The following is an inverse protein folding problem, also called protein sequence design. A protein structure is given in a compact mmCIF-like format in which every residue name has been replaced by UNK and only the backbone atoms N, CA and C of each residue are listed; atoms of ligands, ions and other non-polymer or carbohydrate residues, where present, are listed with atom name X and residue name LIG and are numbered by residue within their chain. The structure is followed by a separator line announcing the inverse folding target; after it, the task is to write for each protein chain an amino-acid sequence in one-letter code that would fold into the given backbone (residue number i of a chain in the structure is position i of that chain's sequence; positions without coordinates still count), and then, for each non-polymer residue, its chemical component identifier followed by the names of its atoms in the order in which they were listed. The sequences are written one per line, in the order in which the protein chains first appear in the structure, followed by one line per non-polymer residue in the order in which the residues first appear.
data_IF_485314581501
#
_entry.id   IF_485314581501
#
_cell.length_a   1.000
_cell.length_b   1.000
_cell.length_c   1.000
_cell.angle_alpha   90.00
_cell.angle_beta   90.00
_cell.angle_gamma   90.00
#
_symmetry.space_group_name_H-M   'P 1'
#
loop_
_entity.id
_entity.type
_entity.pdbx_description
1 polymer ?
#
# COMPACT_ATOMS: atom_id res chain seq x y z
N UNK A 1 -17.95 14.32 -8.09
CA UNK A 1 -16.48 14.25 -8.47
C UNK A 1 -16.63 12.40 -7.80
N UNK A 2 -16.44 11.16 -8.68
CA UNK A 2 -16.34 10.28 -7.77
C UNK A 2 -15.08 10.01 -7.43
N UNK A 3 -14.53 10.01 -6.35
CA UNK A 3 -13.21 9.52 -5.54
C UNK A 3 -13.10 8.01 -5.96
N UNK A 4 -12.72 7.43 -6.97
CA UNK A 4 -12.87 5.69 -7.52
C UNK A 4 -11.31 5.92 -5.94
N UNK A 5 -11.61 5.33 -5.02
CA UNK A 5 -10.84 4.87 -4.13
C UNK A 5 -10.16 3.46 -4.61
N UNK A 6 -8.63 3.78 -4.50
CA UNK A 6 -7.79 2.50 -4.56
C UNK A 6 -8.13 1.55 -3.90
N UNK A 7 -7.87 0.56 -4.34
CA UNK A 7 -8.02 -1.13 -3.53
C UNK A 7 -7.19 -1.23 -2.26
N UNK A 8 -7.26 -1.72 -0.75
CA UNK A 8 -6.28 -2.02 -0.51
C UNK A 8 -5.45 -2.58 -0.74
N UNK A 9 -3.53 -2.99 -0.21
CA UNK A 9 -2.98 -3.88 -0.22
C UNK A 9 -2.95 -4.67 -0.16
N UNK A 10 -3.11 -6.07 -0.56
CA UNK A 10 -3.01 -7.06 0.09
C UNK A 10 -1.68 -8.12 0.11
N UNK A 11 -1.47 -9.28 0.90
CA UNK A 11 -0.55 -10.13 1.00
C UNK A 11 -0.02 -10.68 -0.46
N UNK A 12 -0.73 -10.52 -1.89
CA UNK A 12 -0.33 -10.32 -2.84
C UNK A 12 0.52 -9.10 -3.54
N UNK A 13 0.46 -8.19 -3.48
CA UNK A 13 1.52 -7.03 -3.51
C UNK A 13 2.58 -6.95 -3.13
N UNK A 14 4.00 -6.96 -4.21
CA UNK A 14 4.93 -7.23 -4.03
C UNK A 14 5.30 -5.99 -4.05
N UNK A 15 7.10 -5.61 -3.45
CA UNK A 15 7.88 -4.68 -3.40
C UNK A 15 8.32 -5.01 -4.55
N UNK A 16 8.62 -3.88 -5.88
CA UNK A 16 8.99 -3.87 -6.85
C UNK A 16 10.98 -3.92 -6.45
N UNK A 17 11.54 -3.70 -5.55
CA UNK A 17 12.90 -3.77 -5.34
C UNK A 17 13.38 -4.99 -4.49
N UNK A 18 12.58 -5.54 -3.97
CA UNK A 18 12.92 -7.15 -2.97
C UNK A 18 12.02 -8.00 -2.89
N UNK A 19 10.82 -7.71 -3.67
CA UNK A 19 9.91 -8.45 -3.67
C UNK A 19 9.26 -9.31 -1.98
N UNK A 20 9.54 -8.61 -1.72
CA UNK A 20 8.34 -8.63 0.08
C UNK A 20 7.18 -7.91 -0.47
N UNK A 21 6.44 -8.65 0.89
CA UNK A 21 4.59 -7.83 0.49
C UNK A 21 4.79 -6.38 0.44
N UNK A 22 3.95 -6.03 -0.35
CA UNK A 22 4.22 -4.19 0.16
C UNK A 22 3.02 -3.57 0.83
N UNK A 23 3.19 -2.82 1.43
CA UNK A 23 2.33 -2.06 1.81
C UNK A 23 2.14 -0.13 1.83
N UNK A 24 3.12 0.49 0.78
CA UNK A 24 2.67 1.55 0.66
C UNK A 24 2.60 1.30 -1.14
N UNK A 25 1.79 2.05 -1.91
CA UNK A 25 1.33 2.47 -3.33
C UNK A 25 1.54 3.91 -3.74
N UNK A 26 2.57 3.69 -4.50
CA UNK A 26 2.68 5.67 -5.12
C UNK A 26 2.01 5.04 -6.58
N UNK A 27 0.54 6.16 -6.39
CA UNK A 27 0.51 6.05 -8.23
C UNK A 27 0.90 7.52 -8.81
N UNK A 28 1.89 7.44 -9.79
CA UNK A 28 1.82 8.88 -10.79
C UNK A 28 0.80 8.81 -11.44
N UNK A 29 0.66 10.52 -11.99
CA UNK A 29 0.04 10.76 -13.26
C UNK A 29 -1.02 9.71 -14.19
N UNK A 30 -0.38 9.35 -15.00
CA UNK A 30 -0.68 7.85 -15.99
C UNK A 30 -1.24 6.78 -15.58
N UNK A 31 -1.84 6.70 -14.02
CA UNK A 31 -1.75 5.39 -13.43
C UNK A 31 -0.94 4.24 -13.45
N UNK A 32 0.30 5.01 -13.09
CA UNK A 32 1.45 3.81 -13.02
C UNK A 32 1.55 3.75 -11.83
N UNK A 33 1.63 2.37 -11.14
CA UNK A 33 2.10 2.26 -9.87
C UNK A 33 3.29 1.92 -9.26
N UNK A 34 3.74 2.09 -8.30
CA UNK A 34 4.77 1.42 -7.68
C UNK A 34 4.58 0.87 -6.12
N UNK A 35 5.11 0.17 -6.38
CA UNK A 35 5.02 -0.98 -5.16
C UNK A 35 6.31 -0.80 -4.30
N UNK A 36 6.10 -0.64 -2.71
CA UNK A 36 6.82 -0.33 -1.82
C UNK A 36 6.69 -1.04 -0.29
N UNK A 37 7.74 -2.60 0.09
CA UNK A 37 7.44 -2.71 1.30
C UNK A 37 8.13 -1.64 2.36
N UNK A 38 7.24 -1.58 3.43
CA UNK A 38 7.81 -0.76 4.56
C UNK A 38 8.99 -0.11 5.11
N UNK A 39 9.87 -1.21 4.75
CA UNK A 39 11.67 -0.70 4.48
C UNK A 39 11.83 0.36 3.49
N UNK A 40 11.56 -0.37 1.91
CA UNK A 40 12.03 0.80 0.95
C UNK A 40 10.97 2.12 1.32
N UNK A 41 9.80 1.79 1.13
CA UNK A 41 8.94 2.97 1.03
C UNK A 41 9.32 4.30 1.79
N UNK A 42 9.91 4.30 2.78
CA UNK A 42 10.56 5.30 3.75
C UNK A 42 11.88 6.02 2.64
N UNK A 43 12.77 5.19 1.75
CA UNK A 43 13.52 6.01 0.92
C UNK A 43 12.91 6.24 0.22
N UNK A 44 12.12 5.64 -0.47
CA UNK A 44 11.76 6.67 -1.84
C UNK A 44 10.08 6.96 -2.25
N UNK A 45 9.34 7.18 -0.72
CA UNK A 45 8.27 8.08 -0.58
C UNK A 45 8.56 9.05 -0.48
N UNK A 46 9.65 9.63 0.44
CA UNK A 46 9.98 11.03 0.73
C UNK A 46 10.27 11.92 -0.56
N UNK A 47 11.03 10.94 -1.43
CA UNK A 47 11.42 11.57 -2.91
C UNK A 47 10.44 12.04 -4.04
N UNK A 48 8.84 10.48 -3.81
CA UNK A 48 7.84 11.07 -4.56
C UNK A 48 7.13 11.53 -3.84
N UNK A 49 6.79 12.47 -2.84
CA UNK A 49 5.97 13.50 -2.42
C UNK A 49 6.15 14.80 -3.32
N UNK A 50 7.44 14.51 -3.83
CA UNK A 50 7.88 15.83 -4.70
C UNK A 50 7.28 16.05 -6.22
N UNK A 51 6.66 14.62 -6.73
CA UNK A 51 6.35 14.40 -7.99
C UNK A 51 5.09 14.33 -8.59
N UNK A 52 4.17 15.43 -8.03
CA UNK A 52 2.36 15.16 -7.83
C UNK A 52 2.05 13.75 -7.80
N UNK A 53 2.26 13.05 -7.04
CA UNK A 53 1.70 11.57 -6.62
C UNK A 53 0.71 11.17 -5.62
N UNK A 54 -0.11 9.88 -5.94
CA UNK A 54 -0.75 9.84 -4.70
C UNK A 54 -0.68 8.72 -4.06
N UNK A 55 -0.61 8.88 -2.89
CA UNK A 55 0.49 7.50 -1.95
C UNK A 55 -1.12 7.15 -1.32
N UNK A 56 -0.40 5.89 -1.16
CA UNK A 56 -1.71 4.84 -0.45
C UNK A 56 -0.60 4.46 0.69
N UNK A 57 -0.51 4.44 2.16
CA UNK A 57 0.38 4.61 3.02
C UNK A 57 -0.59 3.32 3.73
N UNK A 58 -0.15 2.15 3.62
CA UNK A 58 -0.47 1.04 5.02
C UNK A 58 0.51 0.62 5.84
N UNK A 59 1.33 1.14 6.05
CA UNK A 59 2.32 0.31 7.42
C UNK A 59 1.34 0.88 8.50
N UNK A 60 0.92 0.91 9.11
CA UNK A 60 -0.04 1.24 10.12
C UNK A 60 -0.30 -0.25 10.24
N UNK A 61 -0.51 -1.16 9.27
CA UNK A 61 -0.97 -2.68 9.27
C UNK A 61 -0.03 -3.47 9.80
N UNK A 62 1.38 -3.07 9.59
CA UNK A 62 2.39 -3.95 10.59
C UNK A 62 2.91 -4.18 11.88
N UNK A 63 1.75 -3.23 12.64
CA UNK A 63 1.78 -3.12 14.06
C UNK A 63 0.15 -3.55 14.37
N UNK A 64 -0.83 -3.49 13.44
CA UNK A 64 -2.12 -3.85 13.82
C UNK A 64 -2.50 -5.48 13.53
N UNK A 65 -1.63 -6.09 14.27
CA UNK A 65 -1.89 -8.13 14.29
C UNK A 65 -2.92 -8.17 14.92
N UNK A 66 -4.01 -7.61 15.91
CA UNK A 66 -4.91 -7.88 16.98
C UNK A 66 -6.65 -7.13 16.57
N UNK A 67 -6.76 -7.06 15.08
CA UNK A 67 -8.17 -6.73 14.79
C UNK A 67 -8.44 -7.64 13.47
N UNK A 68 -8.39 -8.90 13.16
CA UNK A 68 -9.24 -9.09 12.25
C UNK A 68 -10.72 -9.85 12.94
N UNK A 69 -11.88 -9.33 12.76
CA UNK A 69 -12.99 -10.13 13.41
C UNK A 69 -13.12 -11.35 12.48
N UNK A 70 -12.96 -12.79 13.12
CA UNK A 70 -12.64 -13.72 12.69
C UNK A 70 -14.71 -13.56 12.17
N UNK A 71 -14.51 -14.49 10.56
CA UNK A 71 -15.69 -14.68 10.13
C UNK A 71 -16.90 -16.10 10.66
N UNK A 72 -17.75 -14.53 11.27
CA UNK A 72 -18.34 -15.59 12.03
C UNK A 72 -19.31 -15.71 11.02
N UNK A 73 -19.61 -17.19 11.37
CA UNK A 73 -21.10 -18.48 10.94
C UNK A 73 -20.74 -18.56 9.55
N UNK A 74 -20.67 -19.57 8.93
CA UNK A 74 -20.93 -20.37 7.54
C UNK A 74 -21.78 -21.21 8.81
N UNK A 75 -23.05 -20.74 9.03
CA UNK A 75 -24.20 -22.47 8.77
C UNK A 75 -25.43 -22.25 7.79
#
# INVERSE_FOLDING_TARGET
MNTTLAPDLTAADRCDRCGAQAYIRATLGEGLELLFCAHHGRKHIEKLRDLDVTIQDQTHRLHAEVAAPEPLGAE
#
